data_IF_309579710736
#
_entry.id   IF_309579710736
#
_cell.length_a   1.000
_cell.length_b   1.000
_cell.length_c   1.000
_cell.angle_alpha   90.00
_cell.angle_beta   90.00
_cell.angle_gamma   90.00
#
_symmetry.space_group_name_H-M   'P 1'
#
loop_
_entity.id
_entity.type
_entity.pdbx_description
1 polymer ?
#
# COMPACT_ATOMS: atom_id res chain seq x y z
N UNK A 1 -10.87 13.58 6.32
CA UNK A 1 -9.53 13.08 7.58
C UNK A 1 -8.27 14.08 7.71
N UNK A 2 -7.20 13.16 7.46
CA UNK A 2 -6.21 14.55 7.63
C UNK A 2 -6.48 15.91 6.86
N UNK A 3 -6.38 15.90 5.50
CA UNK A 3 -6.53 17.08 4.89
C UNK A 3 -7.74 17.90 5.31
N UNK A 4 -8.99 17.00 5.70
CA UNK A 4 -10.20 18.19 6.10
C UNK A 4 -9.88 18.35 7.45
N UNK A 5 -8.81 17.84 8.20
CA UNK A 5 -9.16 18.27 9.80
C UNK A 5 -7.82 19.41 9.53
N UNK A 6 -6.22 19.14 9.00
CA UNK A 6 -5.53 20.15 8.58
C UNK A 6 -6.17 21.35 7.94
N UNK A 7 -6.78 21.54 7.05
CA UNK A 7 -7.01 22.53 6.23
C UNK A 7 -8.41 23.37 5.66
N UNK A 8 -8.98 22.38 6.76
CA UNK A 8 -10.30 22.28 6.64
C UNK A 8 -11.30 22.11 5.29
N UNK A 9 -10.51 21.53 4.13
CA UNK A 9 -10.99 21.18 2.71
C UNK A 9 -11.66 19.72 2.82
N UNK A 10 -12.77 19.79 2.03
CA UNK A 10 -13.33 18.37 2.08
C UNK A 10 -13.08 18.04 0.19
N UNK A 11 -12.44 17.08 0.31
CA UNK A 11 -11.99 16.12 -1.33
C UNK A 11 -12.67 15.15 -1.21
N UNK A 12 -12.61 14.36 -2.54
CA UNK A 12 -13.16 13.17 -2.52
C UNK A 12 -12.42 12.51 -2.64
N UNK A 13 -12.56 10.75 -3.00
CA UNK A 13 -11.78 9.86 -2.83
C UNK A 13 -10.78 9.84 -3.46
N UNK A 14 -11.36 10.10 -4.84
CA UNK A 14 -10.18 10.20 -6.08
C UNK A 14 -9.55 11.08 -6.02
N UNK A 15 -9.56 12.34 -5.61
CA UNK A 15 -8.53 13.00 -4.79
C UNK A 15 -7.40 13.46 -4.17
N UNK A 16 -7.97 12.43 -2.87
CA UNK A 16 -7.69 11.46 -1.98
C UNK A 16 -6.24 10.41 -2.49
N UNK A 17 -6.73 9.39 -3.32
CA UNK A 17 -6.03 8.85 -3.68
C UNK A 17 -4.90 9.01 -5.00
N UNK A 18 -5.05 10.46 -5.53
CA UNK A 18 -4.47 11.32 -6.51
C UNK A 18 -3.20 11.79 -5.36
N UNK A 19 -4.08 12.58 -4.73
CA UNK A 19 -2.54 12.92 -3.53
C UNK A 19 -2.11 11.94 -2.84
N UNK A 20 -1.89 10.52 -2.62
CA UNK A 20 -1.47 9.29 -1.95
C UNK A 20 -0.51 9.24 -3.41
N UNK A 21 -0.86 8.62 -4.39
CA UNK A 21 -0.09 8.35 -5.70
C UNK A 21 1.59 9.79 -5.75
N UNK A 22 0.80 11.27 -5.93
CA UNK A 22 1.94 12.12 -5.82
C UNK A 22 2.72 12.35 -5.10
N UNK A 23 2.41 12.15 -3.78
CA UNK A 23 3.01 12.44 -2.49
C UNK A 23 3.62 11.50 -1.31
N UNK A 24 3.00 10.52 -1.80
CA UNK A 24 2.55 9.96 -0.42
C UNK A 24 4.11 8.80 -0.32
N UNK A 25 4.26 8.87 1.04
CA UNK A 25 5.74 7.80 0.80
C UNK A 25 5.32 6.72 2.36
N UNK A 26 6.29 5.75 2.23
CA UNK A 26 6.66 5.35 3.62
C UNK A 26 7.84 5.38 4.17
N UNK A 27 8.43 6.13 3.76
CA UNK A 27 9.64 6.76 4.35
C UNK A 27 10.52 8.13 3.78
N UNK A 28 11.13 8.77 4.43
CA UNK A 28 11.66 10.14 3.82
C UNK A 28 12.15 9.60 2.70
N UNK A 29 11.78 10.49 1.93
CA UNK A 29 12.32 11.37 0.27
C UNK A 29 13.36 11.78 0.73
N UNK A 30 14.46 11.72 -0.15
CA UNK A 30 15.66 12.15 -0.01
C UNK A 30 15.14 14.01 -0.95
N UNK A 31 14.78 14.08 -1.76
CA UNK A 31 13.64 15.33 -2.41
C UNK A 31 12.21 15.09 -2.12
N UNK A 32 12.07 16.00 -1.05
CA UNK A 32 10.15 15.92 -0.46
C UNK A 32 9.08 16.81 -1.49
N UNK A 33 8.14 15.73 -1.69
CA UNK A 33 7.50 15.90 -3.12
C UNK A 33 6.45 17.10 -2.23
N UNK A 34 5.71 18.05 -3.63
CA UNK A 34 4.32 18.70 -3.03
C UNK A 34 3.33 18.43 -4.19
N UNK A 35 2.31 19.08 -3.28
CA UNK A 35 1.01 19.13 -4.77
C UNK A 35 0.06 20.06 -4.04
N UNK A 36 -0.48 20.82 -5.49
CA UNK A 36 -1.51 21.59 -5.00
C UNK A 36 -3.17 20.75 -5.18
N UNK A 37 -3.98 21.00 -4.37
CA UNK A 37 -5.33 20.03 -4.04
C UNK A 37 -6.37 21.40 -4.13
N UNK A 38 -7.22 20.75 -4.99
CA UNK A 38 -8.63 21.94 -4.91
C UNK A 38 -9.30 21.39 -4.15
N UNK A 39 -10.37 21.72 -3.34
CA UNK A 39 -11.58 21.50 -2.66
C UNK A 39 -12.81 22.38 -2.68
N UNK A 40 -13.25 21.91 -1.66
CA UNK A 40 -14.44 22.87 -0.68
C UNK A 40 -14.14 23.40 0.43
N UNK A 41 -13.78 24.67 1.08
CA UNK A 41 -13.74 25.07 2.35
C UNK A 41 -15.17 24.37 3.13
N UNK A 42 -15.00 23.36 4.15
CA UNK A 42 -15.89 23.18 4.66
C UNK A 42 -16.88 24.45 5.80
N UNK A 43 -15.77 25.67 6.19
CA UNK A 43 -16.13 26.63 7.00
C UNK A 43 -16.93 27.58 6.12
N UNK A 44 -16.38 27.91 5.02
CA UNK A 44 -17.12 29.33 3.99
C UNK A 44 -17.90 28.49 3.15
N UNK A 45 -17.81 27.27 2.52
CA UNK A 45 -18.11 26.59 1.49
C UNK A 45 -18.11 27.27 0.18
N UNK A 46 -16.64 28.34 -0.27
CA UNK A 46 -15.84 28.34 -1.38
C UNK A 46 -15.32 27.14 -1.69
N UNK A 47 -14.61 27.33 -2.93
CA UNK A 47 -13.56 26.81 -3.57
C UNK A 47 -12.37 27.03 -2.92
N UNK A 48 -11.60 26.31 -2.57
CA UNK A 48 -10.27 26.57 -1.95
C UNK A 48 -8.82 25.74 -2.29
N UNK A 49 -7.47 26.15 -2.58
CA UNK A 49 -6.98 25.31 -2.89
C UNK A 49 -5.38 25.52 -1.63
N UNK A 50 -4.70 24.29 -1.96
CA UNK A 50 -3.89 23.81 -0.38
C UNK A 50 -2.80 23.08 -1.13
N UNK A 51 -1.57 23.55 -0.50
CA UNK A 51 -0.46 23.33 -1.07
C UNK A 51 -0.23 21.86 0.05
N UNK A 52 0.06 20.76 -0.41
CA UNK A 52 -0.04 19.67 0.40
C UNK A 52 1.24 18.76 0.56
N UNK A 53 2.16 18.42 1.39
CA UNK A 53 3.73 18.48 1.22
C UNK A 53 3.89 16.85 1.62
N UNK A 54 4.53 16.17 1.00
CA UNK A 54 5.03 14.45 1.12
C UNK A 54 5.22 14.02 2.66
N UNK A 55 5.79 14.86 3.33
CA UNK A 55 6.31 14.50 4.39
C UNK A 55 4.84 14.91 5.44
N UNK A 56 3.59 15.18 5.61
CA UNK A 56 2.21 15.46 6.17
C UNK A 56 1.76 14.56 5.88
N UNK A 57 1.93 14.00 4.67
CA UNK A 57 1.15 12.54 4.18
C UNK A 57 1.67 11.38 4.70
N UNK A 58 3.07 11.56 4.56
CA UNK A 58 4.16 9.98 5.28
C UNK A 58 3.08 10.21 7.07
N UNK A 59 3.32 11.66 7.40
CA UNK A 59 3.34 11.09 8.65
C UNK A 59 0.84 10.52 9.11
N UNK A 60 0.50 10.96 8.34
CA UNK A 60 -1.01 10.81 8.32
C UNK A 60 -1.20 9.25 7.94
N UNK A 61 0.19 8.75 7.20
CA UNK A 61 0.01 7.05 6.66
C UNK A 61 0.57 6.73 7.73
N UNK A 62 1.17 7.06 8.83
CA UNK A 62 1.74 6.35 9.79
C UNK A 62 1.49 5.29 10.57
N UNK A 63 -0.04 5.71 10.83
CA UNK A 63 -0.72 4.72 11.57
C UNK A 63 -1.20 3.15 11.06
N UNK A 64 -1.68 3.52 9.77
CA UNK A 64 -2.31 2.52 9.24
C UNK A 64 -0.94 1.62 8.22
N UNK A 65 0.36 2.33 8.55
CA UNK A 65 1.50 1.55 7.46
C UNK A 65 2.05 1.12 8.95
N UNK A 66 2.01 1.38 10.09
CA UNK A 66 2.42 0.26 11.51
C UNK A 66 1.26 -0.51 11.18
N UNK A 67 -0.43 -0.55 11.34
CA UNK A 67 -0.95 -1.66 11.68
C UNK A 67 -0.46 -2.36 10.26
N UNK A 68 -0.09 -2.17 9.13
CA UNK A 68 0.11 -3.03 8.14
C UNK A 68 1.12 -4.05 8.70
N UNK A 69 2.16 -3.01 8.86
CA UNK A 69 3.49 -3.54 9.50
C UNK A 69 3.76 -5.07 10.39
N UNK A 70 2.50 -4.70 11.55
CA UNK A 70 2.53 -5.41 12.46
C UNK A 70 1.89 -6.69 12.08
N UNK A 71 0.46 -6.42 11.11
CA UNK A 71 0.17 -7.58 10.34
C UNK A 71 0.76 -8.74 9.75
N UNK A 72 2.00 -8.36 9.01
CA UNK A 72 2.93 -8.79 8.40
C UNK A 72 3.96 -9.35 9.56
N UNK A 73 4.20 -8.96 10.53
CA UNK A 73 5.29 -9.55 11.73
C UNK A 73 4.13 -10.53 12.45
N UNK A 74 3.08 -10.59 12.96
CA UNK A 74 1.95 -11.57 13.07
C UNK A 74 2.14 -12.58 12.38
N UNK A 75 1.57 -12.27 11.31
CA UNK A 75 1.92 -13.52 10.11
C UNK A 75 3.53 -14.41 9.84
N UNK A 76 4.16 -13.29 9.91
CA UNK A 76 5.56 -14.20 10.01
C UNK A 76 5.86 -14.84 11.09
N UNK A 77 5.35 -14.79 12.85
CA UNK A 77 5.73 -15.05 13.97
C UNK A 77 4.24 -16.70 13.99
N UNK A 78 3.44 -16.62 12.95
CA UNK A 78 2.79 -17.76 13.08
C UNK A 78 2.79 -18.60 11.70
N UNK A 79 4.07 -18.31 11.54
CA UNK A 79 4.58 -19.34 10.44
C UNK A 79 5.55 -20.45 10.38
N UNK A 80 5.27 -21.76 10.24
CA UNK A 80 6.02 -22.90 10.61
C UNK A 80 7.45 -23.18 10.65
N UNK A 81 8.32 -23.47 11.30
CA UNK A 81 9.83 -22.90 11.01
C UNK A 81 10.47 -23.23 9.98
N UNK A 82 9.64 -24.46 9.47
CA UNK A 82 10.14 -25.14 8.04
C UNK A 82 9.98 -24.33 6.57
N UNK A 83 8.92 -23.47 6.85
CA UNK A 83 8.27 -22.27 6.24
C UNK A 83 9.25 -20.85 6.12
N UNK A 84 9.57 -20.87 7.10
CA UNK A 84 10.42 -19.53 7.73
C UNK A 84 11.76 -19.78 7.34
N UNK A 85 12.23 -20.68 6.74
CA UNK A 85 13.46 -21.02 6.17
C UNK A 85 12.84 -20.46 4.76
N UNK A 86 12.18 -20.78 4.13
CA UNK A 86 11.64 -20.39 2.75
C UNK A 86 11.54 -18.80 2.51
N UNK A 87 11.02 -18.33 3.51
CA UNK A 87 10.82 -16.75 3.46
C UNK A 87 12.00 -15.67 3.35
N UNK A 88 13.05 -16.65 4.41
CA UNK A 88 14.16 -15.85 4.24
C UNK A 88 14.77 -15.58 2.81
N UNK A 89 15.44 -16.71 2.35
CA UNK A 89 15.56 -17.39 0.76
C UNK A 89 14.90 -16.50 -0.27
N UNK A 90 13.76 -16.44 -0.21
CA UNK A 90 12.22 -16.01 -1.21
C UNK A 90 11.90 -14.34 -0.92
N UNK A 91 11.98 -14.17 0.58
CA UNK A 91 11.20 -12.76 0.90
C UNK A 91 9.71 -12.58 0.78
N UNK A 92 9.33 -11.63 1.10
CA UNK A 92 8.11 -11.44 0.31
C UNK A 92 7.86 -10.38 -0.82
N UNK A 93 6.72 -10.99 -1.08
CA UNK A 93 6.57 -10.49 -2.69
C UNK A 93 4.67 -9.62 -2.20
N UNK A 94 5.20 -8.13 -2.86
CA UNK A 94 4.18 -7.16 -2.40
C UNK A 94 3.41 -7.27 -3.77
N UNK A 95 1.90 -7.37 -3.50
CA UNK A 95 0.99 -7.29 -4.94
C UNK A 95 -0.20 -6.22 -4.88
N UNK A 96 -0.73 -6.00 -5.71
CA UNK A 96 -1.47 -4.69 -5.92
C UNK A 96 -1.24 -3.19 -5.68
N UNK A 97 -2.54 -2.35 -5.91
CA UNK A 97 -2.21 -0.73 -5.66
C UNK A 97 -1.35 -0.70 -4.45
N UNK A 98 -1.44 -0.93 -3.41
CA UNK A 98 -1.15 -0.38 -2.20
C UNK A 98 0.25 -0.95 -2.51
N UNK A 99 0.46 -1.60 -3.08
CA UNK A 99 2.62 -1.88 -3.21
C UNK A 99 3.38 -1.03 -4.19
N UNK A 100 2.29 -0.34 -4.35
CA UNK A 100 3.56 1.32 -5.35
C UNK A 100 3.25 1.93 -4.41
N UNK A 101 3.29 2.47 -3.25
CA UNK A 101 3.56 3.35 -2.29
C UNK A 101 5.06 3.42 -1.83
N UNK A 102 5.61 4.34 -2.53
CA UNK A 102 7.39 4.42 -2.15
C UNK A 102 7.37 4.12 -1.14
N UNK A 103 8.60 3.32 -0.99
CA UNK A 103 9.24 3.27 -0.10
C UNK A 103 8.43 1.80 1.18
N UNK A 104 7.27 1.51 0.53
CA UNK A 104 6.98 0.56 1.40
C UNK A 104 7.06 -0.79 1.46
N UNK A 105 7.97 -1.11 0.59
CA UNK A 105 8.81 -2.02 0.75
C UNK A 105 10.06 -2.46 1.62
N UNK A 106 10.74 -0.84 1.56
CA UNK A 106 11.87 -0.50 2.44
C UNK A 106 11.31 -0.54 3.48
N UNK A 107 10.38 -0.14 4.20
CA UNK A 107 9.70 0.25 5.55
C UNK A 107 8.94 -0.99 6.14
N UNK A 108 8.40 -1.86 5.16
CA UNK A 108 8.03 -3.39 5.66
C UNK A 108 9.70 -4.25 5.82
N UNK A 109 10.89 -4.10 5.22
CA UNK A 109 12.08 -5.02 5.41
C UNK A 109 12.93 -4.39 6.22
N UNK A 110 12.59 -3.20 6.67
CA UNK A 110 13.18 -2.80 8.02
C UNK A 110 12.61 -3.38 9.14
N UNK A 111 11.66 -2.97 9.57
CA UNK A 111 10.80 -3.80 10.60
C UNK A 111 10.57 -5.44 10.31
N UNK A 112 10.48 -5.93 9.40
CA UNK A 112 10.33 -7.19 9.69
C UNK A 112 12.08 -8.02 9.65
N UNK A 113 13.01 -7.16 8.75
CA UNK A 113 14.03 -8.61 8.46
C UNK A 113 14.49 -9.18 7.57
N UNK A 114 12.89 -9.06 6.79
CA UNK A 114 12.60 -10.23 5.72
C UNK A 114 13.11 -9.29 4.38
N UNK A 115 13.42 -9.98 3.39
CA UNK A 115 13.16 -9.16 2.11
C UNK A 115 12.10 -8.99 1.59
N UNK A 116 12.22 -7.76 1.10
CA UNK A 116 10.67 -7.66 0.53
C UNK A 116 10.51 -6.99 -0.67
N UNK A 117 10.17 -7.15 -1.83
CA UNK A 117 10.03 -6.77 -3.56
C UNK A 117 8.76 -6.43 -3.90
N UNK A 118 8.31 -6.02 -4.68
CA UNK A 118 7.40 -5.41 -5.44
C UNK A 118 7.38 -6.01 -6.48
N UNK A 119 6.14 -6.99 -6.79
CA UNK A 119 6.12 -6.99 -8.27
C UNK A 119 6.31 -6.26 -9.24
N UNK A 120 6.78 -6.15 -9.99
CA UNK A 120 6.89 -5.26 -11.50
C UNK A 120 5.44 -5.16 -12.68
N UNK A 121 4.51 -6.35 -12.14
CA UNK A 121 3.00 -6.27 -12.33
C UNK A 121 2.05 -6.07 -11.44
N UNK A 122 2.31 -5.35 -10.15
CA UNK A 122 1.57 -5.07 -9.28
C UNK A 122 0.10 -5.40 -9.39
N UNK A 123 -0.26 -4.51 -10.05
CA UNK A 123 -2.01 -3.79 -10.18
C UNK A 123 -2.62 -5.70 -10.77
N UNK A 124 -1.81 -5.83 -12.02
CA UNK A 124 -2.13 -7.17 -12.85
C UNK A 124 -2.27 -8.87 -12.20
N UNK A 125 -1.43 -8.67 -11.07
CA UNK A 125 -0.48 -10.11 -10.66
C UNK A 125 -2.25 -10.95 -10.65
N UNK A 126 -3.41 -10.44 -10.12
CA UNK A 126 -4.24 -11.38 -9.88
C UNK A 126 -5.27 -11.57 -11.53
N UNK A 127 -5.33 -10.85 -12.42
CA UNK A 127 -5.66 -10.72 -13.57
C UNK A 127 -5.26 -12.22 -14.32
N UNK A 128 -3.84 -11.80 -14.31
CA UNK A 128 -2.52 -12.61 -15.28
C UNK A 128 -2.94 -13.80 -14.39
N UNK A 129 -3.14 -14.21 -13.11
CA UNK A 129 -2.98 -15.46 -12.17
C UNK A 129 -4.34 -16.34 -12.99
N UNK A 130 -5.45 -15.42 -12.57
CA UNK A 130 -6.63 -15.93 -13.57
C UNK A 130 -6.51 -16.63 -14.64
N UNK A 131 -6.01 -15.32 -15.59
CA UNK A 131 -5.88 -15.79 -17.17
C UNK A 131 -5.32 -16.78 -17.53
N UNK A 132 -4.41 -17.40 -16.40
CA UNK A 132 -3.03 -18.70 -16.84
C UNK A 132 -3.86 -19.67 -16.19
N UNK A 133 -4.81 -19.64 -15.49
CA UNK A 133 -5.65 -20.66 -15.09
C UNK A 133 -6.72 -20.79 -16.37
N UNK A 134 -7.58 -20.34 -16.84
CA UNK A 134 -8.44 -20.36 -17.19
C UNK A 134 -7.68 -21.05 -19.07
N UNK A 135 -6.60 -20.18 -19.36
CA UNK A 135 -5.56 -20.81 -20.41
C UNK A 135 -5.12 -22.30 -20.22
N UNK A 136 -4.71 -23.25 -19.02
CA UNK A 136 -4.34 -24.19 -18.99
C UNK A 136 -5.44 -24.97 -18.62
N UNK A 137 -6.58 -24.95 -18.95
CA UNK A 137 -7.98 -25.50 -18.66
C UNK A 137 -7.76 -26.37 -17.45
N UNK A 138 -7.26 -25.47 -16.14
CA UNK A 138 -7.40 -25.80 -15.32
C UNK A 138 -8.19 -26.12 -14.04
N UNK A 139 -9.55 -26.08 -14.54
CA UNK A 139 -10.81 -26.07 -14.43
C UNK A 139 -11.31 -27.19 -13.76
N UNK A 140 -10.59 -28.09 -14.09
CA UNK A 140 -11.02 -30.10 -13.38
C UNK A 140 -10.89 -29.94 -12.10
N UNK A 141 -11.59 -28.86 -11.33
CA UNK A 141 -11.78 -29.52 -10.16
C UNK A 141 -10.73 -29.50 -8.92
N UNK A 142 -9.43 -29.04 -9.13
CA UNK A 142 -8.50 -29.52 -7.99
C UNK A 142 -7.75 -27.94 -7.54
N UNK A 143 -8.61 -27.30 -7.40
CA UNK A 143 -8.00 -25.76 -6.78
C UNK A 143 -8.73 -25.38 -6.00
N UNK A 144 -9.78 -26.17 -5.19
CA UNK A 144 -10.92 -25.21 -3.98
C UNK A 144 -10.86 -26.81 -3.32
N UNK A 145 -9.69 -27.51 -2.26
CA UNK A 145 -9.54 -27.84 -1.32
C UNK A 145 -10.14 -26.98 -0.04
N UNK A 146 -11.07 -26.94 0.02
CA UNK A 146 -11.65 -26.15 1.86
C UNK A 146 -11.42 -27.47 2.64
N UNK A 147 -10.54 -27.02 3.07
CA UNK A 147 -10.22 -28.02 4.32
C UNK A 147 -11.57 -27.70 5.38
N UNK A 148 -12.82 -28.71 5.76
CA UNK A 148 -13.68 -28.43 6.36
C UNK A 148 -12.97 -28.95 7.89
#
# INVERSE_FOLDING_TARGET
THVRDAYNLAIGERTAEDIKIKVGSAVPLKDELDVEVNGRDVITGLPKTVRIESEEIRRALNKPLDEMAKAVKDALDATPPDLASDLMYYGILLTGGGALLRGLDVRLRDETGVSVNVSPTALDNVVNGCARVLEANAFDGGFVQTNA
#
